data_IF_439712646710
#
_entry.id   IF_439712646710
#
_cell.length_a   1.000
_cell.length_b   1.000
_cell.length_c   1.000
_cell.angle_alpha   90.00
_cell.angle_beta   90.00
_cell.angle_gamma   90.00
#
_symmetry.space_group_name_H-M   'P 1'
#
loop_
_entity.id
_entity.type
_entity.pdbx_description
1 polymer ?
#
# COMPACT_ATOMS: atom_id res chain seq x y z
N UNK A 1 -14.77 -34.58 -10.98
CA UNK A 1 -14.73 -33.83 -12.13
C UNK A 1 -14.83 -32.19 -11.83
N UNK A 2 -13.95 -31.89 -11.99
CA UNK A 2 -14.04 -30.09 -11.63
C UNK A 2 -13.93 -29.66 -13.44
N UNK A 3 -14.38 -28.63 -13.43
CA UNK A 3 -14.57 -27.97 -14.82
C UNK A 3 -13.39 -26.70 -14.43
N UNK A 4 -12.16 -27.18 -15.19
CA UNK A 4 -10.98 -26.29 -15.35
C UNK A 4 -11.31 -24.74 -15.50
N UNK A 5 -11.65 -23.90 -14.61
CA UNK A 5 -11.64 -22.49 -15.04
C UNK A 5 -10.03 -21.96 -15.58
N UNK A 6 -9.93 -21.75 -17.06
CA UNK A 6 -9.14 -21.14 -18.04
C UNK A 6 -8.89 -19.61 -17.07
N UNK A 7 -7.37 -19.71 -16.73
CA UNK A 7 -7.24 -18.20 -16.24
C UNK A 7 -6.70 -17.86 -18.07
N UNK A 8 -7.13 -17.04 -18.14
CA UNK A 8 -6.62 -15.94 -19.43
C UNK A 8 -5.66 -15.19 -19.14
N UNK A 9 -4.44 -15.05 -18.75
CA UNK A 9 -3.33 -14.69 -18.89
C UNK A 9 -3.41 -13.27 -19.95
N UNK A 10 -3.59 -12.28 -19.13
CA UNK A 10 -4.25 -11.46 -19.88
C UNK A 10 -2.23 -11.03 -20.32
N UNK A 11 -2.14 -11.18 -21.47
CA UNK A 11 -0.56 -10.55 -22.15
C UNK A 11 -0.89 -9.02 -22.54
N UNK A 12 -0.44 -8.37 -21.07
CA UNK A 12 -0.18 -7.07 -21.27
C UNK A 12 0.88 -6.80 -22.11
N UNK A 13 0.04 -6.10 -23.33
CA UNK A 13 0.59 -5.08 -24.50
C UNK A 13 1.34 -4.07 -24.36
N UNK A 14 1.48 -3.50 -23.11
CA UNK A 14 2.41 -2.29 -22.69
C UNK A 14 3.51 -2.14 -22.88
N UNK A 15 4.55 -2.52 -23.21
CA UNK A 15 6.14 -2.28 -23.19
C UNK A 15 6.60 -1.65 -24.47
N UNK A 16 5.64 -0.82 -24.94
CA UNK A 16 6.06 0.39 -25.77
C UNK A 16 6.06 1.71 -25.15
N UNK A 17 7.79 1.88 -24.57
CA UNK A 17 8.08 3.26 -23.76
C UNK A 17 7.63 4.07 -23.77
N UNK A 18 6.84 5.03 -25.24
CA UNK A 18 7.14 6.01 -26.26
C UNK A 18 5.38 6.77 -25.88
N UNK A 19 4.56 5.94 -24.97
CA UNK A 19 3.32 6.49 -25.08
C UNK A 19 2.59 6.23 -23.47
N UNK A 20 3.47 6.14 -22.38
CA UNK A 20 2.58 6.58 -21.03
C UNK A 20 2.62 7.29 -21.37
N UNK A 21 1.27 8.34 -21.29
CA UNK A 21 0.91 9.68 -20.91
C UNK A 21 0.90 9.67 -19.43
N UNK A 22 1.20 10.48 -18.89
CA UNK A 22 1.48 10.81 -17.38
C UNK A 22 0.38 9.53 -16.49
N UNK A 23 0.69 8.81 -15.72
CA UNK A 23 -0.79 7.99 -15.51
C UNK A 23 -1.67 8.17 -14.46
N UNK A 24 -2.63 8.52 -14.25
CA UNK A 24 -3.85 9.13 -13.26
C UNK A 24 -3.26 8.64 -11.81
N UNK A 25 -3.23 7.40 -11.70
CA UNK A 25 -2.85 6.75 -10.59
C UNK A 25 -1.74 5.77 -10.80
N UNK A 26 -0.80 5.83 -9.80
CA UNK A 26 0.32 5.04 -9.90
C UNK A 26 0.03 4.06 -8.24
N UNK A 27 0.44 2.88 -8.32
CA UNK A 27 0.20 1.96 -6.93
C UNK A 27 1.29 1.36 -7.02
N UNK A 28 1.77 1.79 -5.32
CA UNK A 28 3.13 0.66 -5.35
C UNK A 28 2.66 -0.38 -4.14
N UNK A 29 2.62 -1.57 -4.26
CA UNK A 29 2.82 -2.87 -3.55
C UNK A 29 4.03 -3.78 -3.62
N UNK A 30 4.63 -3.02 -2.40
CA UNK A 30 6.20 -4.29 -2.36
C UNK A 30 6.92 -4.34 -0.90
N UNK A 31 7.74 -5.12 -0.90
CA UNK A 31 8.15 -5.21 0.39
C UNK A 31 7.86 -6.37 1.74
N UNK A 32 7.10 -6.70 1.48
CA UNK A 32 6.71 -8.02 2.37
C UNK A 32 7.88 -9.06 2.08
N UNK A 33 8.46 -9.53 1.22
CA UNK A 33 9.65 -10.15 1.13
C UNK A 33 11.00 -9.90 1.13
N UNK A 34 11.19 -8.08 1.50
CA UNK A 34 12.16 -7.76 2.25
C UNK A 34 11.85 -8.16 3.65
N UNK A 35 11.44 -8.36 4.63
CA UNK A 35 11.10 -7.99 5.72
C UNK A 35 12.19 -8.86 6.56
N UNK A 36 12.56 -9.96 5.68
CA UNK A 36 14.07 -10.52 6.82
C UNK A 36 15.35 -9.79 6.42
N UNK A 37 15.29 -9.41 5.42
CA UNK A 37 16.32 -9.01 4.78
C UNK A 37 17.10 -7.22 4.79
N UNK A 38 15.86 -6.81 4.93
CA UNK A 38 15.67 -5.25 5.22
C UNK A 38 15.37 -5.21 6.53
N UNK A 39 14.49 -5.45 7.23
CA UNK A 39 13.64 -5.01 8.13
C UNK A 39 13.47 -3.63 8.53
N UNK A 40 14.08 -3.03 9.55
CA UNK A 40 13.19 -1.25 9.20
C UNK A 40 13.90 -0.54 7.71
N UNK A 41 14.90 -1.51 6.94
CA UNK A 41 14.96 -0.87 5.75
C UNK A 41 13.79 -0.69 4.75
N UNK A 42 13.22 -1.73 4.89
CA UNK A 42 11.70 -2.18 3.96
C UNK A 42 10.92 -0.99 4.26
N UNK A 43 10.66 0.10 5.28
CA UNK A 43 10.17 1.27 5.25
C UNK A 43 10.77 2.80 4.53
N UNK A 44 11.90 2.28 4.62
CA UNK A 44 12.75 3.16 4.11
C UNK A 44 12.93 3.07 2.07
N UNK A 45 12.81 1.86 2.10
CA UNK A 45 12.87 1.39 0.44
C UNK A 45 11.87 1.98 -0.48
N UNK A 46 10.35 1.33 0.84
CA UNK A 46 9.02 1.76 -0.05
C UNK A 46 8.84 3.61 -0.19
N UNK A 47 9.80 4.33 0.79
CA UNK A 47 9.11 5.74 0.52
C UNK A 47 10.32 5.97 -0.47
N UNK A 48 11.44 5.33 -0.44
CA UNK A 48 11.84 6.22 -1.60
C UNK A 48 11.36 5.58 -3.30
N UNK A 49 10.68 4.71 -3.52
CA UNK A 49 9.95 4.41 -4.50
C UNK A 49 8.98 5.42 -4.27
N UNK A 50 8.31 5.66 -3.39
CA UNK A 50 7.12 6.43 -3.39
C UNK A 50 7.54 7.71 -4.18
N UNK A 51 9.29 8.38 -3.72
CA UNK A 51 9.38 9.86 -3.56
C UNK A 51 9.44 9.43 -5.04
N UNK A 52 10.51 8.69 -5.89
CA UNK A 52 10.87 8.81 -7.17
C UNK A 52 9.36 8.80 -7.98
N UNK A 53 8.42 7.82 -7.46
CA UNK A 53 7.25 7.73 -8.13
C UNK A 53 6.18 9.67 -8.22
N UNK A 54 6.68 10.06 -7.21
CA UNK A 54 5.78 11.28 -6.95
C UNK A 54 7.10 12.90 -7.60
N UNK A 55 8.05 12.55 -8.43
CA UNK A 55 9.10 13.05 -8.98
C UNK A 55 8.72 12.81 -10.61
N UNK A 56 8.47 11.36 -10.97
CA UNK A 56 8.67 10.91 -12.61
C UNK A 56 7.14 11.58 -12.95
N UNK A 57 6.31 11.33 -11.83
CA UNK A 57 4.50 11.26 -12.19
C UNK A 57 3.94 12.81 -11.59
N UNK A 58 4.54 14.15 -11.30
CA UNK A 58 3.85 15.02 -10.31
C UNK A 58 2.57 15.21 -10.41
N UNK A 59 2.06 14.71 -11.47
CA UNK A 59 0.11 15.09 -11.71
C UNK A 59 -0.36 13.68 -11.10
N UNK A 60 0.25 12.64 -10.76
CA UNK A 60 -0.22 11.38 -10.28
C UNK A 60 -0.66 11.11 -9.41
N UNK A 61 -2.05 10.88 -8.75
CA UNK A 61 -2.10 9.69 -7.81
C UNK A 61 -1.01 9.09 -7.17
N UNK A 62 -0.65 9.14 -6.23
CA UNK A 62 0.42 7.51 -5.85
C UNK A 62 0.10 7.41 -4.75
N UNK A 63 -0.19 5.97 -4.72
CA UNK A 63 -1.02 5.24 -3.38
C UNK A 63 0.14 4.33 -2.85
N UNK A 64 0.70 3.85 -1.84
CA UNK A 64 0.75 2.73 -1.36
C UNK A 64 0.13 2.30 -0.70
N UNK A 65 0.07 0.90 -0.56
CA UNK A 65 -0.34 -0.12 -0.34
C UNK A 65 0.32 -0.58 1.20
N UNK A 66 -0.15 -0.68 2.31
CA UNK A 66 0.68 -0.75 3.63
C UNK A 66 0.73 -2.63 3.39
N UNK A 67 2.06 -2.95 4.12
CA UNK A 67 2.43 -4.34 4.08
C UNK A 67 1.47 -5.15 4.56
N UNK A 68 1.13 -6.55 3.98
CA UNK A 68 -0.11 -7.11 3.96
C UNK A 68 0.20 -8.78 5.26
N UNK A 69 -0.53 -8.55 6.21
CA UNK A 69 -0.04 -9.91 6.75
C UNK A 69 0.48 -10.92 6.58
N UNK A 70 1.29 -11.92 6.84
CA UNK A 70 2.00 -12.56 6.93
C UNK A 70 1.99 -14.04 7.84
N UNK A 71 1.74 -15.35 7.65
CA UNK A 71 1.89 -15.92 8.95
C UNK A 71 3.39 -16.51 9.30
N UNK A 72 3.95 -16.14 7.88
CA UNK A 72 5.72 -16.70 8.23
C UNK A 72 6.35 -15.52 8.81
N UNK A 73 5.76 -14.13 9.39
CA UNK A 73 6.14 -13.04 10.22
C UNK A 73 5.59 -12.38 10.79
N UNK A 74 6.01 -12.31 12.16
CA UNK A 74 4.90 -11.63 13.23
C UNK A 74 4.28 -10.64 13.40
N UNK A 75 3.54 -10.25 13.62
CA UNK A 75 2.11 -8.83 12.60
C UNK A 75 2.71 -7.91 13.43
N UNK A 76 3.80 -7.75 14.70
CA UNK A 76 4.18 -6.46 15.17
C UNK A 76 5.05 -6.44 14.32
N UNK A 77 6.26 -6.53 13.60
CA UNK A 77 6.89 -6.51 12.45
C UNK A 77 6.53 -5.76 11.37
N UNK A 78 5.03 -6.56 10.94
CA UNK A 78 4.77 -5.99 9.74
C UNK A 78 3.34 -4.30 10.14
N UNK A 79 3.14 -4.43 11.17
CA UNK A 79 2.49 -3.13 12.04
C UNK A 79 3.70 -2.17 12.23
N UNK A 80 5.11 -2.25 12.71
CA UNK A 80 6.03 -1.37 12.94
C UNK A 80 6.66 -0.63 11.95
N UNK A 81 6.54 -1.91 10.58
CA UNK A 81 7.16 -1.13 9.23
C UNK A 81 6.60 -0.57 8.52
N UNK A 82 4.85 -1.15 8.80
CA UNK A 82 3.69 0.14 8.08
C UNK A 82 3.36 1.25 8.69
N UNK A 83 3.58 1.79 10.09
CA UNK A 83 3.47 2.74 10.87
C UNK A 83 5.09 3.61 10.48
N UNK A 84 6.48 3.10 9.91
CA UNK A 84 6.69 3.80 9.56
C UNK A 84 6.97 4.38 7.96
N UNK A 85 6.07 3.80 7.29
CA UNK A 85 5.93 4.64 5.80
C UNK A 85 5.01 4.86 5.89
N UNK A 86 4.14 4.87 6.89
CA UNK A 86 3.19 6.01 6.99
C UNK A 86 3.71 7.37 7.42
N UNK A 87 4.52 7.73 8.57
CA UNK A 87 5.35 8.62 8.99
C UNK A 87 6.08 8.89 8.27
N UNK A 88 6.84 8.41 7.30
CA UNK A 88 7.97 8.85 6.25
C UNK A 88 7.37 9.22 5.12
N UNK A 89 6.13 9.26 4.90
CA UNK A 89 5.78 9.75 3.73
C UNK A 89 4.05 10.65 3.98
N UNK A 90 4.22 11.55 5.39
CA UNK A 90 2.84 11.50 5.27
C UNK A 90 3.53 13.26 4.66
N UNK A 91 4.48 13.53 4.05
CA UNK A 91 4.95 14.70 3.49
C UNK A 91 4.48 14.86 2.33
N UNK A 92 4.72 13.33 1.73
CA UNK A 92 4.75 13.44 0.23
C UNK A 92 3.32 14.02 0.00
N UNK A 93 3.47 15.13 -1.49
CA UNK A 93 2.21 15.13 -2.09
C UNK A 93 1.83 15.09 -2.81
N UNK A 94 0.50 14.36 -3.35
CA UNK A 94 -0.88 13.67 -4.13
C UNK A 94 -0.78 11.87 -3.83
N UNK A 95 -0.04 11.97 -2.48
CA UNK A 95 0.10 10.49 -1.85
C UNK A 95 -0.97 9.80 -1.00
N UNK A 96 -1.49 8.67 -1.25
CA UNK A 96 -2.64 7.93 -0.66
C UNK A 96 -1.91 6.85 0.01
N UNK A 97 -2.37 6.35 1.63
CA UNK A 97 -2.33 5.09 1.88
C UNK A 97 -3.39 4.19 1.80
N UNK A 98 -3.51 3.39 0.79
CA UNK A 98 -4.13 1.84 1.67
C UNK A 98 -3.60 1.01 2.73
N UNK A 99 -4.62 1.19 3.47
CA UNK A 99 -4.86 0.24 5.30
C UNK A 99 -5.48 -1.26 4.73
N UNK A 100 -5.95 -1.84 5.48
CA UNK A 100 -6.67 -2.97 5.07
C UNK A 100 -6.82 -4.00 6.32
N UNK A 101 -7.29 -3.12 7.51
CA UNK A 101 -7.77 -3.31 8.65
C UNK A 101 -8.35 -4.88 9.11
N UNK A 102 -8.55 -5.08 8.03
CA UNK A 102 -9.77 -6.58 8.36
C UNK A 102 -9.08 -7.85 7.55
N UNK A 103 -7.69 -7.52 6.78
CA UNK A 103 -7.40 -9.07 6.62
C UNK A 103 -6.24 -9.19 7.48
N UNK A 104 -6.66 -10.23 7.49
CA UNK A 104 -6.06 -11.75 8.64
C UNK A 104 -5.69 -12.94 7.91
N UNK A 105 -4.98 -13.49 8.83
CA UNK A 105 -4.19 -14.55 8.45
C UNK A 105 -5.34 -16.22 7.70
N UNK A 106 -6.25 -15.95 7.73
CA UNK A 106 -7.52 -16.87 7.23
C UNK A 106 -8.03 -15.89 5.58
N UNK A 107 -7.41 -15.02 5.33
CA UNK A 107 -7.43 -14.48 4.11
C UNK A 107 -6.08 -14.85 2.96
N UNK A 108 -5.36 -15.88 3.84
CA UNK A 108 -4.53 -15.89 3.03
C UNK A 108 -4.81 -17.06 2.40
N UNK A 109 -4.11 -17.63 1.31
CA UNK A 109 -4.35 -19.36 0.53
C UNK A 109 -3.29 -20.27 1.47
N UNK A 110 -2.07 -19.56 1.51
CA UNK A 110 -1.06 -20.17 2.29
C UNK A 110 -0.43 -19.85 2.78
N UNK A 111 0.61 -19.32 3.57
CA UNK A 111 1.36 -18.71 4.92
C UNK A 111 1.53 -17.19 3.98
N UNK A 112 2.07 -17.07 2.69
CA UNK A 112 1.99 -15.73 2.23
C UNK A 112 1.28 -15.03 1.39
N UNK A 113 0.47 -15.85 0.43
CA UNK A 113 -0.29 -15.51 -0.52
C UNK A 113 -2.07 -15.21 0.04
N UNK A 114 -2.80 -14.20 -0.42
CA UNK A 114 -3.68 -13.58 -0.49
C UNK A 114 -5.01 -15.18 -1.12
N UNK A 115 -5.59 -15.21 -0.80
CA UNK A 115 -6.63 -16.26 -1.43
C UNK A 115 -7.60 -15.27 -1.79
N UNK A 116 -9.01 -16.05 -2.62
CA UNK A 116 -9.45 -14.85 -3.38
C UNK A 116 -10.29 -13.82 -2.85
N UNK A 117 -10.84 -13.70 -1.32
CA UNK A 117 -11.23 -12.97 -0.27
C UNK A 117 -10.63 -12.20 0.04
N UNK A 118 -9.34 -12.26 0.35
CA UNK A 118 -8.15 -11.38 0.36
C UNK A 118 -8.26 -10.26 -0.59
N UNK A 119 -7.68 -10.99 -1.93
CA UNK A 119 -7.59 -10.32 -3.32
C UNK A 119 -8.83 -9.01 -3.04
N UNK A 120 -10.46 -8.97 -3.20
CA UNK A 120 -11.28 -9.05 -3.07
C UNK A 120 -11.14 -7.68 -1.86
N UNK A 121 -10.35 -7.71 -0.99
CA UNK A 121 -10.65 -7.19 0.39
C UNK A 121 -9.47 -5.82 0.09
N UNK A 122 -8.35 -6.53 -0.47
CA UNK A 122 -7.25 -5.33 -0.86
C UNK A 122 -7.63 -4.67 -1.82
N UNK A 123 -8.32 -5.10 -3.21
CA UNK A 123 -8.60 -4.75 -4.52
C UNK A 123 -9.40 -3.45 -4.05
N UNK A 124 -10.58 -3.69 -3.04
CA UNK A 124 -11.93 -2.74 -3.41
C UNK A 124 -10.86 -1.29 -3.16
N UNK A 125 -10.60 -0.88 -1.76
CA UNK A 125 -10.01 0.41 -1.49
C UNK A 125 -9.20 0.71 -2.43
N UNK A 126 -8.29 -0.51 -2.97
CA UNK A 126 -7.18 0.07 -4.44
C UNK A 126 -7.89 0.59 -5.43
N UNK A 127 -9.02 -0.04 -5.88
CA UNK A 127 -9.60 0.68 -6.76
C UNK A 127 -10.70 1.66 -6.39
N UNK A 128 -11.29 2.27 -5.53
CA UNK A 128 -11.77 3.35 -5.50
C UNK A 128 -10.87 4.21 -4.93
N UNK A 129 -10.03 4.44 -4.77
CA UNK A 129 -8.89 5.53 -4.37
C UNK A 129 -8.28 5.59 -5.91
N UNK A 130 -7.91 5.01 -6.72
CA UNK A 130 -7.88 4.75 -8.25
C UNK A 130 -8.50 5.43 -9.02
N UNK A 131 -9.46 5.57 -8.78
CA UNK A 131 -11.05 6.46 -9.25
C UNK A 131 -11.19 7.63 -8.47
N UNK A 132 -10.74 7.91 -7.48
CA UNK A 132 -11.34 9.31 -7.34
C UNK A 132 -12.51 9.04 -6.35
N UNK A 133 -13.27 7.81 -5.96
CA UNK A 133 -14.51 7.65 -5.10
C UNK A 133 -14.63 7.53 -3.44
N UNK A 134 -14.54 8.29 -3.41
CA UNK A 134 -14.43 8.76 -1.73
C UNK A 134 -15.16 7.99 -0.78
N UNK A 135 -15.08 6.89 -0.57
CA UNK A 135 -15.89 5.77 0.34
C UNK A 135 -15.46 6.46 1.78
N UNK A 136 -16.94 7.00 2.77
CA UNK A 136 -16.36 7.63 3.78
C UNK A 136 -15.53 6.72 5.19
N UNK A 137 -15.45 5.45 4.40
CA UNK A 137 -14.81 4.75 5.82
C UNK A 137 -13.77 4.68 6.15
N UNK A 138 -12.86 5.03 4.81
CA UNK A 138 -11.32 4.40 4.93
C UNK A 138 -10.21 5.81 4.25
N UNK A 139 -10.82 7.13 4.42
CA UNK A 139 -9.82 8.28 4.23
C UNK A 139 -9.29 8.72 5.86
N UNK A 140 -9.29 7.71 6.44
CA UNK A 140 -8.79 8.11 8.33
C UNK A 140 -7.47 8.90 7.75
N UNK A 141 -7.31 10.32 7.42
CA UNK A 141 -6.72 11.07 7.67
C UNK A 141 -5.93 10.15 9.48
N UNK A 142 -4.73 9.89 9.46
CA UNK A 142 -3.93 9.37 10.84
C UNK A 142 -3.84 10.59 11.72
N UNK A 143 -4.65 10.69 12.62
CA UNK A 143 -4.68 11.73 14.04
C UNK A 143 -3.53 12.35 14.00
N UNK A 144 -2.79 13.68 13.21
CA UNK A 144 -2.20 14.55 14.02
C UNK A 144 -2.29 14.93 15.64
N UNK A 145 -1.07 13.82 16.30
CA UNK A 145 -1.25 14.77 17.50
C UNK A 145 -1.15 15.74 17.55
N UNK A 146 -1.52 16.19 18.50
CA UNK A 146 -1.42 18.16 18.97
C UNK A 146 0.17 18.30 19.17
N UNK A 147 0.51 19.03 18.65
CA UNK A 147 1.75 19.52 19.03
C UNK A 147 1.81 20.33 20.63
N UNK A 148 1.71 19.77 22.00
CA UNK A 148 2.02 19.93 23.05
C UNK A 148 3.18 21.01 22.85
N UNK A 149 3.04 21.86 22.41
CA UNK A 149 3.77 23.29 22.95
C UNK A 149 3.54 24.00 24.52
N UNK A 150 4.86 24.64 25.16
CA UNK A 150 5.00 24.31 26.45
C UNK A 150 4.49 25.16 27.48
N UNK A 151 4.92 24.79 29.05
CA UNK A 151 4.78 25.41 29.90
C UNK A 151 4.17 26.77 30.62
N UNK A 152 3.26 27.13 30.95
CA UNK A 152 2.52 27.95 31.72
C UNK A 152 2.39 27.55 33.59
N UNK A 153 3.30 27.79 34.21
CA UNK A 153 2.90 27.89 35.67
C UNK A 153 2.44 29.52 35.62
N UNK A 154 1.20 29.63 36.85
CA UNK A 154 1.73 30.48 37.53
C UNK A 154 2.19 30.17 39.01
#
# INVERSE_FOLDING_TARGET
MFLGWRVSAVRCMNTERDTLWSPACVIIHTGTNDLRALQQHTAMAVRKVAVRATQEFPESRVVISTLLPRVDTPPHLIATVNVEIAKGCATLPSMHLAHHPTLGPWHLHDTVDLNKIGVMIVAMPLKDIALGCKHPAMLQSWPSQPLHGPSRSP
#
